data_IF_769067765721
#
_entry.id   IF_769067765721
#
_cell.length_a   1.000
_cell.length_b   1.000
_cell.length_c   1.000
_cell.angle_alpha   90.00
_cell.angle_beta   90.00
_cell.angle_gamma   90.00
#
_symmetry.space_group_name_H-M   'P 1'
#
loop_
_entity.id
_entity.type
_entity.pdbx_description
1 polymer ?
#
# COMPACT_ATOMS: atom_id res chain seq x y z
N UNK A 1 1.99 0.31 35.42
CA UNK A 1 1.74 0.37 34.02
C UNK A 1 1.93 1.11 32.97
N UNK A 2 2.72 1.07 31.49
CA UNK A 2 2.75 2.05 30.90
C UNK A 2 2.17 1.59 29.28
N UNK A 3 1.59 2.77 28.68
CA UNK A 3 0.86 2.44 27.60
C UNK A 3 1.72 2.88 26.35
N UNK A 4 1.97 2.72 25.57
CA UNK A 4 2.59 2.43 23.92
C UNK A 4 1.75 2.89 22.78
N UNK A 5 1.85 3.82 22.40
CA UNK A 5 0.39 4.64 21.34
C UNK A 5 1.08 4.82 20.27
N UNK A 6 1.43 4.36 19.29
CA UNK A 6 1.73 5.21 18.00
C UNK A 6 0.80 5.37 16.47
N UNK A 7 0.46 6.19 16.35
CA UNK A 7 -0.66 7.15 14.66
C UNK A 7 0.73 7.12 13.97
N UNK A 8 0.06 6.33 12.54
CA UNK A 8 1.32 6.46 11.49
C UNK A 8 0.29 7.23 10.33
N UNK A 9 0.77 8.12 10.05
CA UNK A 9 0.13 9.38 9.27
C UNK A 9 0.87 9.32 7.65
N UNK A 10 0.59 8.85 6.42
CA UNK A 10 1.27 9.02 5.31
C UNK A 10 0.41 10.04 4.12
N UNK A 11 0.98 11.25 3.87
CA UNK A 11 0.77 11.98 2.85
C UNK A 11 1.30 12.50 2.15
N UNK A 12 1.04 12.51 0.30
CA UNK A 12 2.15 13.16 -0.18
C UNK A 12 0.90 12.80 -1.61
N UNK A 13 1.17 13.52 -2.95
CA UNK A 13 0.57 13.72 -3.92
C UNK A 13 1.43 12.83 -5.28
N UNK A 14 0.84 12.39 -6.15
CA UNK A 14 0.88 11.51 -7.18
C UNK A 14 1.99 12.31 -7.91
N UNK A 15 3.00 12.13 -8.47
CA UNK A 15 3.50 11.92 -9.48
C UNK A 15 3.18 12.32 -10.72
N UNK A 16 2.51 11.47 -11.41
CA UNK A 16 1.16 11.93 -12.28
C UNK A 16 -0.43 11.53 -11.28
N UNK A 17 -1.00 12.37 -11.27
CA UNK A 17 -2.35 12.67 -10.81
C UNK A 17 -3.48 12.12 -11.69
N UNK A 18 -4.18 11.48 -11.09
CA UNK A 18 -5.81 11.30 -11.86
C UNK A 18 -6.47 12.37 -12.08
N UNK A 19 -7.13 12.51 -12.95
CA UNK A 19 -8.14 13.74 -13.65
C UNK A 19 -9.48 13.25 -12.87
N UNK A 20 -9.85 13.96 -12.04
CA UNK A 20 -10.96 14.10 -11.52
C UNK A 20 -12.61 13.65 -12.49
N UNK A 21 -12.38 14.65 -13.66
CA UNK A 21 -13.32 14.09 -14.68
C UNK A 21 -13.04 12.42 -15.16
N UNK A 22 -12.03 11.98 -15.00
CA UNK A 22 -11.98 10.48 -15.84
C UNK A 22 -11.91 9.41 -14.56
N UNK A 23 -12.77 10.20 -13.25
CA UNK A 23 -13.21 9.04 -12.36
C UNK A 23 -14.59 8.78 -12.38
N UNK A 24 -15.09 7.47 -12.39
CA UNK A 24 -16.69 7.43 -13.08
C UNK A 24 -17.35 6.28 -11.65
N UNK A 25 -17.79 5.77 -11.39
CA UNK A 25 -19.20 4.60 -10.51
C UNK A 25 -18.56 3.24 -11.57
N UNK A 26 -17.58 2.26 -10.67
CA UNK A 26 -17.61 0.97 -11.73
C UNK A 26 -17.68 -0.09 -10.33
N UNK A 27 -18.07 -1.30 -11.29
CA UNK A 27 -18.23 -2.40 -10.46
C UNK A 27 -16.89 -2.76 -10.08
N UNK A 28 -16.91 -3.20 -8.75
CA UNK A 28 -15.85 -4.00 -7.61
C UNK A 28 -16.67 -5.20 -6.82
N UNK A 29 -15.63 -6.21 -7.20
CA UNK A 29 -16.28 -7.36 -6.44
C UNK A 29 -15.13 -7.57 -5.31
N UNK A 30 -16.07 -7.74 -4.63
CA UNK A 30 -15.16 -8.10 -2.83
C UNK A 30 -14.68 -9.33 -2.84
N UNK A 31 -14.34 -10.03 -1.32
CA UNK A 31 -14.10 -11.05 -1.17
C UNK A 31 -14.97 -12.43 -0.67
N UNK A 32 -16.26 -11.82 -0.52
CA UNK A 32 -17.59 -12.34 -0.47
C UNK A 32 -18.32 -12.70 -2.22
N UNK A 33 -17.35 -12.35 -3.28
CA UNK A 33 -17.95 -12.04 -4.43
C UNK A 33 -19.50 -11.24 -4.42
N UNK A 34 -19.36 -10.14 -3.46
CA UNK A 34 -20.50 -9.39 -3.61
C UNK A 34 -20.39 -7.60 -4.62
N UNK A 35 -20.65 -7.72 -5.70
CA UNK A 35 -20.77 -6.64 -6.20
C UNK A 35 -21.10 -5.47 -5.95
N UNK A 36 -19.88 -4.63 -5.42
CA UNK A 36 -20.57 -2.76 -4.74
C UNK A 36 -19.81 -1.90 -5.77
N UNK A 37 -20.34 -0.64 -5.69
CA UNK A 37 -20.26 0.46 -6.63
C UNK A 37 -18.67 1.05 -5.73
N UNK A 38 -17.72 1.17 -6.44
CA UNK A 38 -16.19 2.02 -6.16
C UNK A 38 -16.29 3.16 -6.97
N UNK A 39 -15.78 4.66 -6.84
CA UNK A 39 -15.43 5.89 -7.36
C UNK A 39 -13.78 5.09 -8.03
N UNK A 40 -13.89 4.45 -9.35
CA UNK A 40 -12.72 4.18 -9.94
C UNK A 40 -12.18 4.99 -10.62
N UNK A 41 -10.91 5.57 -10.31
CA UNK A 41 -10.24 6.75 -11.20
C UNK A 41 -9.17 5.77 -11.98
N UNK A 42 -9.18 7.15 -12.82
CA UNK A 42 -8.72 6.55 -14.60
C UNK A 42 -7.75 7.12 -14.85
N UNK A 43 -6.49 6.61 -15.40
CA UNK A 43 -5.65 7.14 -16.35
C UNK A 43 -4.59 5.87 -17.57
N UNK A 44 -3.97 6.46 -18.24
CA UNK A 44 -3.30 6.05 -19.19
C UNK A 44 -1.89 6.50 -18.97
N UNK A 45 -0.99 6.30 -18.58
CA UNK A 45 0.38 6.57 -18.18
C UNK A 45 1.85 5.53 -18.40
N UNK A 46 2.61 5.99 -18.60
CA UNK A 46 3.93 4.98 -18.61
C UNK A 46 4.18 4.81 -17.24
N UNK A 47 4.37 3.45 -16.48
CA UNK A 47 4.59 3.06 -15.39
C UNK A 47 5.35 2.65 -15.26
N UNK A 48 6.28 1.70 -13.92
CA UNK A 48 6.98 0.55 -13.69
C UNK A 48 5.64 -0.70 -13.44
N UNK A 49 5.88 -2.03 -14.35
CA UNK A 49 4.81 -2.95 -14.17
C UNK A 49 5.82 -4.53 -14.25
N UNK A 50 5.19 -5.36 -13.77
CA UNK A 50 5.22 -6.91 -13.83
C UNK A 50 4.17 -7.30 -13.49
N UNK A 51 4.34 -8.35 -14.56
CA UNK A 51 3.15 -9.71 -13.83
C UNK A 51 3.83 -11.23 -13.77
N UNK A 52 3.53 -12.07 -13.29
CA UNK A 52 4.01 -13.68 -13.34
C UNK A 52 2.27 -14.41 -13.37
N UNK A 53 2.32 -16.09 -13.16
CA UNK A 53 1.08 -16.62 -13.37
C UNK A 53 0.11 -16.03 -11.91
N UNK A 54 0.51 -15.20 -10.89
CA UNK A 54 -0.33 -15.10 -10.01
C UNK A 54 -0.98 -13.63 -9.54
N UNK A 55 -0.07 -12.65 -9.75
CA UNK A 55 -0.47 -11.24 -10.08
C UNK A 55 0.27 -10.67 -10.77
N UNK A 56 -0.71 -9.65 -11.54
CA UNK A 56 -0.12 -8.04 -12.00
C UNK A 56 0.42 -7.09 -10.78
N UNK A 57 1.34 -6.12 -10.99
CA UNK A 57 2.26 -5.45 -10.14
C UNK A 57 1.70 -3.81 -10.49
N UNK A 58 1.75 -3.07 -10.18
CA UNK A 58 2.28 -1.10 -10.64
C UNK A 58 2.74 -0.30 -9.81
N UNK A 59 3.96 -0.17 -9.94
CA UNK A 59 4.69 1.30 -9.31
C UNK A 59 3.97 2.63 -9.04
N UNK A 60 3.29 3.31 -8.71
CA UNK A 60 2.99 4.45 -8.91
C UNK A 60 3.48 5.50 -7.83
N UNK A 61 4.89 6.26 -8.87
CA UNK A 61 5.38 7.56 -7.74
C UNK A 61 4.64 8.44 -7.38
N UNK A 62 4.86 8.63 -5.77
CA UNK A 62 4.90 10.32 -5.59
C UNK A 62 5.50 11.05 -5.57
N UNK A 63 5.22 12.63 -5.79
CA UNK A 63 6.14 13.98 -5.48
C UNK A 63 7.23 13.98 -6.65
N UNK A 64 8.18 13.69 -6.36
CA UNK A 64 9.47 13.49 -6.90
C UNK A 64 10.15 12.18 -6.73
N UNK A 65 9.06 10.56 -6.43
CA UNK A 65 9.61 9.45 -6.51
C UNK A 65 10.57 9.08 -5.19
N UNK A 66 10.59 9.99 -4.34
CA UNK A 66 11.30 9.13 -2.86
C UNK A 66 10.43 7.68 -2.12
N UNK A 67 9.04 8.29 -2.61
CA UNK A 67 7.76 7.05 -2.09
C UNK A 67 7.06 6.54 -3.57
N UNK A 68 6.79 5.65 -3.31
CA UNK A 68 6.15 4.83 -4.26
C UNK A 68 4.85 3.99 -3.81
N UNK A 69 4.22 3.86 -4.00
CA UNK A 69 2.71 2.98 -3.84
C UNK A 69 2.53 1.75 -4.95
N UNK A 70 3.35 0.46 -4.49
CA UNK A 70 3.13 -0.72 -5.33
C UNK A 70 1.43 -1.26 -5.23
N UNK A 71 0.75 -1.26 -6.39
CA UNK A 71 -0.66 -2.51 -6.25
C UNK A 71 -0.06 -3.48 -6.36
N UNK A 72 -0.82 -4.86 -6.13
CA UNK A 72 -0.61 -6.03 -6.80
C UNK A 72 -1.88 -6.33 -6.76
N UNK A 73 -2.26 -6.83 -7.92
CA UNK A 73 -3.63 -7.56 -7.81
C UNK A 73 -3.55 -9.22 -8.73
N UNK A 74 -4.61 -9.65 -7.78
CA UNK A 74 -4.52 -11.06 -8.11
C UNK A 74 -4.88 -11.41 -9.31
N UNK A 75 -4.18 -12.48 -10.12
CA UNK A 75 -5.12 -13.17 -11.71
C UNK A 75 -5.75 -13.69 -11.06
N UNK A 76 -7.17 -13.58 -12.38
CA UNK A 76 -8.47 -14.76 -11.93
C UNK A 76 -8.60 -15.93 -11.32
N UNK A 77 -7.76 -16.47 -11.23
CA UNK A 77 -7.11 -18.62 -10.60
C UNK A 77 -6.87 -18.22 -9.30
N UNK A 78 -6.46 -16.58 -8.77
CA UNK A 78 -5.81 -16.53 -7.31
C UNK A 78 -6.52 -15.47 -6.47
N UNK A 79 -6.46 -15.83 -5.19
CA UNK A 79 -6.57 -14.94 -4.21
C UNK A 79 -5.36 -13.86 -3.62
N UNK A 80 -5.51 -13.07 -3.11
CA UNK A 80 -5.03 -12.29 -2.05
C UNK A 80 -4.11 -13.11 -1.37
N UNK A 81 -4.58 -13.73 -0.12
CA UNK A 81 -3.70 -14.88 0.41
C UNK A 81 -2.84 -15.29 -0.94
N UNK A 82 -2.77 -15.75 -1.66
CA UNK A 82 -1.70 -16.23 -2.64
C UNK A 82 -0.97 -15.31 -3.06
N UNK A 83 -0.71 -14.07 -3.21
CA UNK A 83 -0.32 -12.96 -3.53
C UNK A 83 0.75 -12.82 -2.63
N UNK A 84 0.19 -12.78 -1.39
CA UNK A 84 1.11 -12.71 0.02
C UNK A 84 2.21 -13.59 -0.02
N UNK A 85 1.13 -15.06 -0.18
CA UNK A 85 2.35 -15.96 0.11
C UNK A 85 3.66 -16.11 -0.90
N UNK A 86 3.18 -15.73 -1.91
CA UNK A 86 3.77 -15.47 -3.05
C UNK A 86 5.60 -14.17 -2.63
N UNK A 87 4.59 -13.02 -2.45
CA UNK A 87 5.95 -11.55 -2.07
C UNK A 87 6.61 -12.38 -0.34
N UNK A 88 5.93 -13.75 0.27
CA UNK A 88 6.47 -14.01 1.63
C UNK A 88 7.85 -14.86 1.01
N UNK A 89 7.68 -15.56 -0.02
CA UNK A 89 8.78 -16.41 -0.33
C UNK A 89 10.07 -15.48 -1.73
N UNK A 90 9.45 -14.49 -2.12
CA UNK A 90 10.38 -13.76 -3.12
C UNK A 90 11.34 -12.84 -2.44
N UNK A 91 12.44 -12.83 -3.32
CA UNK A 91 13.08 -11.57 -2.68
C UNK A 91 12.70 -10.56 -2.95
N UNK A 92 12.01 -9.16 -2.60
CA UNK A 92 11.19 -8.28 -2.50
C UNK A 92 12.62 -6.88 -3.51
N UNK A 93 13.87 -7.21 -3.44
CA UNK A 93 14.54 -6.47 -4.60
C UNK A 93 14.05 -7.31 -5.76
N UNK A 94 14.27 -8.55 -5.59
CA UNK A 94 14.05 -8.89 -6.98
C UNK A 94 12.63 -8.86 -7.53
N UNK A 95 12.04 -8.61 -7.02
CA UNK A 95 10.57 -7.98 -7.47
C UNK A 95 10.67 -6.71 -8.04
N UNK A 96 11.38 -6.28 -7.40
CA UNK A 96 11.68 -4.22 -7.72
C UNK A 96 12.20 -4.26 -9.27
N UNK A 97 13.49 -5.25 -9.32
CA UNK A 97 14.35 -5.05 -10.69
C UNK A 97 13.23 -5.28 -11.88
N UNK A 98 12.75 -6.70 -11.42
CA UNK A 98 11.85 -7.00 -12.69
C UNK A 98 11.17 -6.31 -13.33
N UNK A 99 10.74 -4.99 -12.38
CA UNK A 99 9.56 -4.45 -13.07
C UNK A 99 10.09 -3.30 -14.34
N UNK A 100 9.58 -3.15 -15.61
CA UNK A 100 10.01 -2.87 -16.52
C UNK A 100 8.90 -1.33 -16.65
N UNK A 101 9.15 -0.58 -17.49
CA UNK A 101 8.26 0.63 -17.68
C UNK A 101 7.57 0.55 -19.04
N UNK A 102 6.21 0.52 -18.94
CA UNK A 102 5.42 0.59 -20.25
C UNK A 102 4.03 1.42 -20.17
N UNK A 103 3.49 1.72 -21.18
CA UNK A 103 2.32 1.98 -20.99
C UNK A 103 1.02 1.18 -20.13
N UNK A 104 0.29 1.75 -19.47
CA UNK A 104 -0.39 0.83 -18.70
C UNK A 104 -2.05 1.91 -18.10
N UNK A 105 -2.84 1.28 -18.45
CA UNK A 105 -4.55 1.48 -18.04
C UNK A 105 -4.32 1.33 -16.95
N UNK A 106 -4.46 1.86 -16.38
CA UNK A 106 -4.59 2.12 -14.68
C UNK A 106 -5.93 2.58 -14.40
N UNK A 107 -6.47 1.40 -13.99
CA UNK A 107 -7.92 1.41 -13.08
C UNK A 107 -7.83 1.17 -11.46
N UNK A 108 -7.60 2.54 -10.78
CA UNK A 108 -7.44 2.10 -9.34
C UNK A 108 -8.66 2.96 -8.71
N UNK A 109 -9.03 1.98 -7.89
CA UNK A 109 -10.86 2.56 -6.77
C UNK A 109 -9.88 3.75 -6.01
N UNK A 110 -10.69 4.92 -5.86
CA UNK A 110 -10.83 5.61 -4.88
C UNK A 110 -10.84 4.69 -3.21
N UNK A 111 -10.00 4.79 -2.03
CA UNK A 111 -10.38 4.39 -0.86
C UNK A 111 -9.84 4.76 0.21
N UNK A 112 -10.30 4.24 1.09
CA UNK A 112 -9.85 5.04 2.72
C UNK A 112 -9.60 3.39 4.01
N UNK A 113 -8.77 3.37 3.96
CA UNK A 113 -8.47 2.15 5.34
C UNK A 113 -7.58 2.37 6.37
N UNK A 114 -8.63 1.84 7.32
CA UNK A 114 -8.20 2.42 8.89
C UNK A 114 -7.56 1.17 9.55
N UNK A 115 -6.81 0.97 9.96
CA UNK A 115 -6.16 -0.18 10.76
C UNK A 115 -6.06 0.11 12.47
N UNK A 116 -6.38 -0.52 13.32
CA UNK A 116 -6.48 -0.40 14.41
C UNK A 116 -5.95 -2.03 14.93
N UNK A 117 -4.52 -1.75 15.94
CA UNK A 117 -4.10 -3.40 16.31
C UNK A 117 -3.21 -2.85 17.76
N UNK A 118 -4.30 -4.03 18.35
CA UNK A 118 -2.60 -4.24 19.40
C UNK A 118 -1.71 -5.05 19.03
N UNK A 119 -0.35 -4.86 19.66
CA UNK A 119 0.45 -5.58 19.06
C UNK A 119 1.24 -6.31 20.22
N UNK A 120 0.47 -6.27 21.29
CA UNK A 120 1.25 -7.19 22.37
C UNK A 120 1.70 -8.72 22.16
N UNK A 121 0.66 -9.78 21.47
CA UNK A 121 0.93 -10.84 20.78
C UNK A 121 2.08 -10.86 19.41
N UNK A 122 1.97 -9.90 19.04
CA UNK A 122 2.85 -9.99 17.64
C UNK A 122 4.17 -9.77 18.44
N UNK A 123 4.85 -8.90 19.21
CA UNK A 123 5.75 -8.33 19.70
C UNK A 123 6.27 -9.33 20.61
N UNK A 124 5.53 -10.29 21.51
CA UNK A 124 5.70 -11.20 22.36
C UNK A 124 6.10 -12.13 21.38
N UNK A 125 5.56 -12.78 20.55
CA UNK A 125 6.25 -13.76 19.44
C UNK A 125 7.39 -13.35 18.50
N UNK A 126 7.57 -11.92 18.30
CA UNK A 126 8.55 -11.47 17.73
C UNK A 126 10.05 -11.60 18.87
N UNK A 127 9.42 -12.10 20.16
CA UNK A 127 11.13 -12.10 21.10
C UNK A 127 10.91 -11.08 21.68
N UNK A 128 10.05 -10.41 22.24
CA UNK A 128 9.46 -9.61 23.56
C UNK A 128 8.40 -10.00 24.66
N UNK A 129 8.54 -11.19 25.16
CA UNK A 129 7.31 -11.13 26.22
C UNK A 129 7.63 -10.82 27.36
N UNK A 130 8.90 -10.75 27.69
CA UNK A 130 9.32 -10.18 28.98
C UNK A 130 8.97 -8.84 29.54
N UNK A 131 8.44 -7.66 28.35
CA UNK A 131 8.04 -6.76 28.60
C UNK A 131 6.65 -6.39 28.99
N UNK A 132 5.97 -7.59 28.53
CA UNK A 132 4.34 -7.56 29.16
C UNK A 132 4.11 -8.17 30.57
N UNK A 133 5.30 -8.98 30.54
CA UNK A 133 5.34 -9.53 32.15
C UNK A 133 5.26 -9.04 33.15
N UNK A 134 4.69 -8.55 34.22
CA UNK A 134 4.49 -7.85 35.48
C UNK A 134 5.89 -7.86 35.90
N UNK A 135 5.84 -9.00 36.47
CA UNK A 135 6.92 -9.45 37.15
C UNK A 135 8.75 -9.48 36.71
N UNK A 136 8.82 -9.61 35.47
CA UNK A 136 9.87 -9.43 34.87
C UNK A 136 10.58 -8.45 33.53
N UNK A 137 9.81 -7.58 33.66
CA UNK A 137 9.89 -6.72 32.83
C UNK A 137 10.81 -5.96 33.42
N UNK A 138 11.57 -4.97 33.01
CA UNK A 138 12.84 -4.33 33.62
C UNK A 138 13.26 -2.63 32.63
N UNK A 139 12.18 -2.04 33.29
CA UNK A 139 12.31 -0.57 32.29
C UNK A 139 12.92 0.19 33.62
N UNK A 140 13.84 0.05 34.52
CA UNK A 140 14.33 1.21 35.63
C UNK A 140 15.14 2.12 34.64
N UNK A 141 15.57 2.02 33.75
CA UNK A 141 16.56 3.05 33.21
C UNK A 141 15.32 3.69 32.57
N UNK A 142 14.21 4.27 32.76
CA UNK A 142 12.89 4.61 32.03
C UNK A 142 12.46 5.57 33.41
N UNK A 143 12.47 4.66 34.47
CA UNK A 143 11.42 4.89 35.67
C UNK A 143 11.84 4.36 36.59
N UNK A 144 12.00 4.70 37.90
CA UNK A 144 12.43 4.04 39.82
C UNK A 144 11.27 3.30 40.07
N UNK A 145 9.81 3.11 39.31
CA UNK A 145 8.43 2.76 39.80
C UNK A 145 8.86 1.17 38.86
N UNK A 146 8.22 -0.18 39.64
CA UNK A 146 8.16 -0.98 38.78
C UNK A 146 7.07 -1.02 37.25
N UNK A 147 7.55 -0.80 36.06
CA UNK A 147 6.80 -1.15 35.41
C UNK A 147 6.75 -2.29 34.27
N UNK A 148 5.41 -2.66 33.73
CA UNK A 148 5.58 -3.27 32.36
C UNK A 148 4.59 -2.65 31.53
N UNK A 149 4.45 -2.98 30.26
CA UNK A 149 3.77 -2.99 29.35
C UNK A 149 2.84 -3.33 29.58
N UNK A 150 1.46 -2.49 29.54
CA UNK A 150 0.17 -2.88 29.46
C UNK A 150 -0.78 -3.15 28.01
N UNK A 151 -0.25 -2.13 27.10
CA UNK A 151 -0.54 -3.00 25.81
C UNK A 151 0.31 -1.96 25.07
N UNK A 152 0.70 -2.12 23.72
CA UNK A 152 1.32 -1.60 22.73
C UNK A 152 0.27 -1.30 21.14
N UNK A 153 -0.16 -0.26 20.88
CA UNK A 153 -1.53 -0.08 19.81
C UNK A 153 -0.87 0.69 19.26
N UNK A 154 -1.08 0.26 17.64
CA UNK A 154 -0.62 1.00 16.48
C UNK A 154 -1.90 1.42 15.72
N UNK A 155 -2.11 2.25 15.47
CA UNK A 155 -3.15 3.30 14.47
C UNK A 155 -2.56 3.67 12.77
N UNK A 156 -3.39 3.35 12.33
CA UNK A 156 -2.83 4.05 11.02
C UNK A 156 -3.95 4.25 10.16
N UNK A 157 -4.34 5.17 9.09
CA UNK A 157 -5.16 5.74 8.22
C UNK A 157 -4.39 6.01 6.81
N UNK A 158 -4.75 4.97 5.71
CA UNK A 158 -4.66 4.90 4.35
C UNK A 158 -5.67 6.07 3.64
N UNK A 159 -5.35 7.20 3.02
CA UNK A 159 -6.50 7.51 2.21
C UNK A 159 -6.19 7.46 0.50
N UNK A 160 -6.78 6.87 0.02
CA UNK A 160 -6.23 7.34 -1.60
C UNK A 160 -7.06 8.11 -2.54
N UNK A 161 -7.21 8.93 -2.93
CA UNK A 161 -7.78 10.23 -3.90
C UNK A 161 -6.75 10.20 -5.59
N UNK A 162 -7.59 10.95 -5.94
CA UNK A 162 -6.97 11.50 -7.11
C UNK A 162 -5.95 12.35 -7.61
N UNK A 163 -5.62 13.14 -6.63
CA UNK A 163 -4.31 13.85 -5.93
C UNK A 163 -3.33 13.11 -5.68
N UNK A 164 -3.59 11.65 -4.67
CA UNK A 164 -2.37 11.17 -4.18
C UNK A 164 -2.80 10.44 -3.45
N UNK A 165 -2.27 10.44 -1.87
CA UNK A 165 -2.66 9.64 -0.73
C UNK A 165 -2.99 11.00 0.27
N UNK A 166 -4.00 11.34 0.72
CA UNK A 166 -4.45 12.76 1.25
C UNK A 166 -3.68 13.84 1.08
N UNK A 167 -4.07 14.76 0.16
CA UNK A 167 -3.19 15.65 -0.61
C UNK A 167 -4.39 16.72 -0.41
N UNK A 168 -3.52 17.69 0.10
CA UNK A 168 -4.79 19.34 0.22
C UNK A 168 -4.20 20.41 -1.46
N UNK A 169 -5.19 20.40 -2.07
CA UNK A 169 -5.01 20.98 -3.43
C UNK A 169 -3.47 22.01 -3.31
N UNK A 170 -2.72 22.00 -4.40
CA UNK A 170 -1.60 23.27 -5.03
C UNK A 170 -1.66 22.25 -5.90
N UNK A 171 -2.18 23.03 -7.18
CA UNK A 171 -1.87 23.09 -8.52
C UNK A 171 -0.68 23.32 -9.29
N UNK A 172 -0.13 22.45 -9.37
CA UNK A 172 1.00 22.59 -10.50
C UNK A 172 1.03 21.64 -12.05
N UNK A 173 0.72 22.36 -12.93
CA UNK A 173 0.59 21.91 -14.07
C UNK A 173 2.36 21.44 -14.80
N UNK A 174 2.75 20.48 -14.50
CA UNK A 174 4.39 20.28 -15.13
C UNK A 174 3.50 18.84 -16.60
N UNK A 175 3.68 20.03 -18.02
CA UNK A 175 3.91 18.79 -18.62
C UNK A 175 5.15 18.75 -18.96
N UNK A 176 5.30 16.65 -18.76
CA UNK A 176 6.24 16.70 -19.35
C UNK A 176 6.42 15.54 -20.56
N UNK A 177 6.95 16.06 -21.65
CA UNK A 177 7.16 14.41 -22.82
C UNK A 177 7.47 13.55 -22.51
N UNK A 178 6.13 12.66 -22.66
CA UNK A 178 6.43 11.39 -22.60
C UNK A 178 7.48 10.60 -23.69
N UNK A 179 8.28 9.98 -22.98
CA UNK A 179 9.60 9.30 -24.21
C UNK A 179 8.69 8.25 -24.96
N UNK A 180 8.75 8.27 -26.31
CA UNK A 180 7.96 7.60 -26.64
C UNK A 180 8.17 6.01 -26.56
N UNK A 181 7.35 5.34 -25.91
CA UNK A 181 7.16 3.41 -25.42
C UNK A 181 6.95 2.86 -26.86
N UNK A 182 7.74 1.91 -27.71
CA UNK A 182 7.86 0.74 -28.55
C UNK A 182 6.75 0.43 -28.61
N UNK A 183 6.11 0.17 -29.50
CA UNK A 183 4.85 -0.60 -29.59
C UNK A 183 5.32 -2.01 -29.75
N UNK A 184 4.29 -2.58 -28.20
CA UNK A 184 3.79 -3.90 -27.86
C UNK A 184 3.70 -4.02 -26.60
N UNK A 185 3.95 -2.82 -25.77
CA UNK A 185 4.18 -2.75 -24.24
C UNK A 185 2.76 -1.97 -23.63
N UNK A 186 1.63 -1.98 -24.13
CA UNK A 186 0.51 -1.64 -23.76
C UNK A 186 -0.05 -2.56 -22.75
N UNK A 187 -0.46 -2.19 -21.70
CA UNK A 187 -0.66 -3.72 -20.20
C UNK A 187 -2.23 -2.33 -19.51
N UNK A 188 -2.62 -3.60 -18.96
CA UNK A 188 -4.46 -2.92 -18.61
C UNK A 188 -4.21 -3.47 -17.21
N UNK A 189 -4.25 -2.14 -16.41
CA UNK A 189 -4.03 -2.83 -14.35
C UNK A 189 -5.59 -2.40 -13.95
N UNK A 190 -6.51 -2.99 -14.60
CA UNK A 190 -7.95 -3.00 -13.57
C UNK A 190 -7.88 -3.21 -12.20
N UNK A 191 -7.65 -2.68 -11.08
CA UNK A 191 -8.24 -2.56 -9.96
C UNK A 191 -9.51 -2.88 -9.37
N UNK A 192 -10.22 -4.25 -9.85
CA UNK A 192 -11.92 -4.18 -9.58
C UNK A 192 -12.36 -5.47 -8.89
N UNK A 193 -11.17 -6.23 -8.09
CA UNK A 193 -11.22 -7.45 -6.75
C UNK A 193 -10.37 -6.98 -6.28
N UNK A 194 -10.54 -7.44 -4.97
CA UNK A 194 -9.38 -6.93 -4.08
C UNK A 194 -7.89 -7.35 -4.41
N UNK A 195 -7.00 -6.15 -3.95
CA UNK A 195 -5.57 -6.39 -4.35
C UNK A 195 -4.73 -5.70 -2.40
N UNK A 196 -3.67 -5.67 -2.88
CA UNK A 196 -2.65 -5.30 -1.84
C UNK A 196 -2.44 -4.66 -2.45
N UNK A 197 -1.77 -3.47 -1.37
CA UNK A 197 -1.12 -2.23 -1.58
C UNK A 197 0.33 -2.02 -0.51
N UNK A 198 1.51 -1.75 -1.50
CA UNK A 198 2.79 -1.58 -0.15
C UNK A 198 2.95 0.20 -0.58
N UNK A 199 3.23 0.88 0.56
CA UNK A 199 4.33 2.22 0.18
C UNK A 199 5.28 2.21 0.71
N UNK A 200 6.38 2.73 -0.27
CA UNK A 200 8.04 2.34 0.62
C UNK A 200 8.12 3.75 -0.17
N UNK A 201 9.70 3.52 0.68
CA UNK A 201 10.83 4.49 0.22
C UNK A 201 11.44 4.05 -0.74
N UNK A 202 12.12 4.51 -2.21
CA UNK A 202 12.03 4.32 -3.39
C UNK A 202 14.27 3.35 -3.37
N UNK A 203 14.57 4.65 -2.18
CA UNK A 203 15.96 4.24 -2.65
C UNK A 203 16.86 2.96 -1.77
N UNK A 204 16.07 2.33 -0.79
CA UNK A 204 16.11 1.10 0.07
C UNK A 204 14.95 -0.09 0.09
N UNK A 205 14.28 0.40 -0.54
CA UNK A 205 13.12 0.03 -0.82
C UNK A 205 12.10 -0.79 0.71
N UNK A 206 12.40 -0.39 1.79
CA UNK A 206 11.60 -0.30 2.91
C UNK A 206 10.44 0.14 2.85
N UNK A 207 9.51 -1.02 3.20
CA UNK A 207 7.81 -0.99 3.26
C UNK A 207 7.83 0.02 4.54
N UNK A 208 7.07 0.83 4.21
CA UNK A 208 6.23 1.74 5.63
C UNK A 208 5.01 1.90 5.82
N UNK A 209 4.44 0.87 4.54
CA UNK A 209 2.81 0.50 4.71
C UNK A 209 2.81 -0.36 4.09
N UNK A 210 1.63 -1.67 5.08
CA UNK A 210 1.52 -2.58 4.05
C UNK A 210 -0.52 -2.74 4.23
N UNK A 211 -1.40 -2.58 2.99
CA UNK A 211 -2.51 -2.62 3.21
C UNK A 211 -3.33 -3.52 2.07
N UNK A 212 -4.43 -3.85 2.60
CA UNK A 212 -5.54 -4.66 1.40
C UNK A 212 -6.55 -3.38 1.12
N UNK A 213 -6.99 -3.46 -0.01
CA UNK A 213 -8.45 -2.81 -0.44
C UNK A 213 -9.13 -3.95 -0.62
N UNK A 214 -10.17 -4.19 -0.10
CA UNK A 214 -11.44 -5.25 -0.44
C UNK A 214 -13.02 -5.00 -0.97
N UNK A 215 -12.69 -3.66 -1.18
CA UNK A 215 -14.32 -2.71 -1.67
C UNK A 215 -15.17 -2.75 -0.34
N UNK A 216 -14.73 -2.01 0.88
CA UNK A 216 -15.08 -1.62 1.96
C UNK A 216 -14.33 -0.68 2.79
#
# INVERSE_FOLDING_TARGET
>A
LAYLLNAMYFKSQWKEKFQKSATSDETFTDESLTKVKVKMMKQNKSYNYTENDIYKAVRMPYGNGVFSMYAFLPMEKYKLADVVACLKKSDWDGVRREMFTCDVDLWLPKFETKFHIKLNDILSDMGMPLSFDKDKADFKAMSDYALCLSFVRQDAVIKVDEEGTEAAVVSSAGMMKDAAVGPGDHVVFHADHPFLYLITESSTGAILFAGRYSGK
#
